data_IF_329837907722
#
_entry.id   IF_329837907722
#
_cell.length_a   1.000
_cell.length_b   1.000
_cell.length_c   1.000
_cell.angle_alpha   90.00
_cell.angle_beta   90.00
_cell.angle_gamma   90.00
#
_symmetry.space_group_name_H-M   'P 1'
#
loop_
_entity.id
_entity.type
_entity.pdbx_description
1 polymer ?
#
# COMPACT_ATOMS: atom_id res chain seq x y z
N UNK A 1 9.58 -7.44 2.22
CA UNK A 1 9.67 -8.24 1.42
C UNK A 1 10.82 -9.52 1.82
N UNK A 2 10.24 -10.95 2.04
CA UNK A 2 10.96 -11.79 2.55
C UNK A 2 11.65 -12.96 1.49
N UNK A 3 11.99 -12.72 0.55
CA UNK A 3 12.16 -13.75 -0.92
C UNK A 3 11.31 -15.27 -1.24
N UNK A 4 10.23 -15.20 -0.13
CA UNK A 4 9.04 -16.01 -0.08
C UNK A 4 8.01 -15.19 -1.22
N UNK A 5 7.14 -14.53 -0.76
CA UNK A 5 6.27 -14.03 -1.58
C UNK A 5 6.16 -13.36 -2.69
N UNK A 6 7.86 -12.54 -2.34
CA UNK A 6 8.29 -11.83 -3.75
C UNK A 6 9.63 -12.54 -3.64
N UNK A 7 10.11 -12.59 -5.04
CA UNK A 7 11.70 -12.57 -5.25
C UNK A 7 12.82 -11.62 -4.40
N UNK A 8 12.23 -10.94 -3.57
CA UNK A 8 13.18 -9.76 -3.34
C UNK A 8 13.28 -10.12 -1.43
N UNK A 9 14.30 -9.24 -0.75
CA UNK A 9 14.92 -8.88 0.18
C UNK A 9 14.50 -7.07 1.13
N UNK A 10 13.93 -6.94 1.76
CA UNK A 10 13.68 -5.41 1.80
C UNK A 10 13.29 -5.04 3.20
N UNK A 11 13.70 -4.39 3.83
CA UNK A 11 13.46 -3.56 5.30
C UNK A 11 12.99 -4.54 6.16
N UNK A 12 13.52 -4.00 7.27
CA UNK A 12 13.11 -4.85 8.49
C UNK A 12 12.21 -3.92 9.56
N UNK A 13 11.80 -4.50 10.68
CA UNK A 13 11.09 -3.60 12.08
C UNK A 13 12.32 -2.25 12.20
N UNK A 14 13.60 -3.21 12.45
CA UNK A 14 14.56 -2.19 12.67
C UNK A 14 14.77 -0.73 12.00
N UNK A 15 14.64 -1.01 10.58
CA UNK A 15 14.65 0.41 9.65
C UNK A 15 13.58 0.95 10.11
N UNK A 16 12.47 0.48 10.07
CA UNK A 16 11.01 1.10 10.53
C UNK A 16 11.11 2.09 11.71
N UNK A 17 11.54 1.81 12.97
CA UNK A 17 11.96 2.29 13.97
C UNK A 17 12.82 3.39 14.07
N UNK A 18 14.24 3.26 13.34
CA UNK A 18 15.41 3.95 12.82
C UNK A 18 14.57 4.90 12.14
N UNK A 19 13.51 5.14 11.40
CA UNK A 19 12.54 6.05 10.83
C UNK A 19 11.98 6.71 11.79
N UNK A 20 11.10 5.85 12.38
CA UNK A 20 9.80 6.53 13.36
C UNK A 20 10.70 7.27 14.12
N UNK A 21 12.29 6.73 14.64
CA UNK A 21 12.80 7.96 15.84
C UNK A 21 13.45 9.53 15.48
N UNK A 22 13.58 9.37 14.18
CA UNK A 22 13.88 10.58 13.15
C UNK A 22 13.29 11.29 12.90
N UNK A 23 11.66 10.63 12.37
CA UNK A 23 11.19 11.71 11.48
C UNK A 23 9.30 11.85 12.20
N UNK A 24 8.88 12.67 11.79
CA UNK A 24 7.49 12.83 12.37
C UNK A 24 6.46 12.31 11.68
N UNK A 25 6.72 11.85 10.02
CA UNK A 25 5.82 11.19 9.12
C UNK A 25 5.60 10.78 9.55
N UNK A 26 3.88 10.04 8.89
CA UNK A 26 3.70 8.61 9.23
C UNK A 26 4.39 7.83 8.64
N UNK A 27 4.82 6.46 8.70
CA UNK A 27 5.23 5.27 8.32
C UNK A 27 3.85 4.40 7.85
N UNK A 28 3.61 4.38 6.24
CA UNK A 28 2.69 3.55 5.76
C UNK A 28 4.17 2.27 5.48
N UNK A 29 3.58 0.60 6.20
CA UNK A 29 4.42 -0.42 6.03
C UNK A 29 3.54 -1.59 5.27
N UNK A 30 4.06 -1.69 3.74
CA UNK A 30 3.09 -2.45 3.17
C UNK A 30 4.03 -3.92 2.81
N UNK A 31 3.47 -4.61 3.63
CA UNK A 31 4.56 -6.47 3.91
C UNK A 31 4.04 -7.03 2.70
N UNK A 32 4.78 -7.55 1.97
CA UNK A 32 4.93 -8.32 0.69
C UNK A 32 5.53 -9.61 1.39
N UNK A 33 4.88 -10.61 2.49
CA UNK A 33 5.42 -11.53 3.26
C UNK A 33 4.43 -12.51 2.69
N UNK A 34 5.32 -14.00 3.17
CA UNK A 34 4.29 -15.30 2.55
C UNK A 34 3.31 -15.39 3.98
N UNK A 35 4.14 -15.02 5.25
CA UNK A 35 3.46 -15.57 6.50
C UNK A 35 3.97 -13.88 7.57
N UNK A 36 2.98 -13.02 7.51
CA UNK A 36 2.93 -11.84 7.77
C UNK A 36 2.35 -11.75 9.16
N UNK A 37 1.75 -12.83 9.77
CA UNK A 37 0.99 -12.91 11.59
C UNK A 37 2.76 -12.70 11.96
N UNK A 38 3.91 -13.74 11.58
CA UNK A 38 4.92 -13.38 12.51
C UNK A 38 5.32 -12.46 12.97
N UNK A 39 5.37 -11.04 12.03
CA UNK A 39 6.19 -9.82 12.07
C UNK A 39 5.02 -8.84 12.39
N UNK A 40 3.76 -8.73 11.81
CA UNK A 40 3.09 -7.71 12.08
C UNK A 40 3.11 -6.86 13.69
N UNK A 41 3.14 -7.17 14.80
CA UNK A 41 3.90 -6.94 15.80
C UNK A 41 4.69 -6.33 16.08
N UNK A 42 5.92 -6.74 15.33
CA UNK A 42 7.48 -6.20 15.52
C UNK A 42 7.07 -4.82 14.79
N UNK A 43 6.21 -4.76 13.75
CA UNK A 43 6.56 -3.60 12.58
C UNK A 43 5.63 -2.61 13.80
N UNK A 44 4.18 -3.12 14.12
CA UNK A 44 3.72 -2.02 15.09
C UNK A 44 4.35 -1.54 16.57
N UNK A 45 5.03 -2.10 17.26
CA UNK A 45 6.26 -2.12 17.78
C UNK A 45 7.04 -0.85 17.53
N UNK A 46 7.75 -1.06 16.09
CA UNK A 46 8.49 -0.59 15.52
C UNK A 46 8.13 1.15 14.96
N UNK A 47 6.67 1.50 15.21
CA UNK A 47 6.34 2.65 15.31
C UNK A 47 5.62 2.71 13.67
N UNK A 48 4.91 1.47 13.61
CA UNK A 48 4.06 2.13 11.88
C UNK A 48 2.69 2.48 12.04
N UNK A 49 2.57 3.58 11.36
CA UNK A 49 1.15 4.06 11.06
C UNK A 49 0.08 3.53 10.31
N UNK A 50 0.78 2.19 9.41
CA UNK A 50 -0.41 1.53 8.58
C UNK A 50 0.27 0.71 8.58
N UNK A 51 -0.36 -0.69 8.03
CA UNK A 51 0.09 -1.76 7.87
C UNK A 51 -0.80 -2.55 6.90
N UNK A 52 -0.43 -2.62 5.62
CA UNK A 52 -0.79 -3.22 4.44
C UNK A 52 -0.51 -4.96 4.80
N UNK A 53 -1.37 -5.96 4.34
CA UNK A 53 -0.95 -7.21 3.69
C UNK A 53 -1.94 -7.43 2.91
N UNK A 54 -1.28 -8.51 2.10
CA UNK A 54 -1.95 -8.91 0.66
C UNK A 54 -3.19 -10.24 1.24
N UNK A 55 -4.01 -9.95 0.21
CA UNK A 55 -5.02 -10.81 -0.01
C UNK A 55 -4.84 -12.41 -0.57
N UNK A 56 -3.50 -12.47 -1.10
CA UNK A 56 -3.12 -13.70 -1.56
C UNK A 56 -2.04 -14.57 -0.74
N UNK A 57 -1.68 -14.25 0.81
CA UNK A 57 -1.26 -14.91 1.64
C UNK A 57 -2.53 -16.36 2.23
N UNK A 58 -1.86 -16.71 2.63
CA UNK A 58 -2.26 -18.37 3.22
C UNK A 58 -3.19 -18.15 4.60
N UNK A 59 -2.55 -17.38 5.61
CA UNK A 59 -3.02 -17.02 6.72
C UNK A 59 -4.08 -16.21 6.89
N UNK A 60 -5.09 -16.64 7.94
CA UNK A 60 -6.35 -15.76 8.16
C UNK A 60 -6.30 -14.09 8.17
N UNK A 61 -6.65 -13.26 6.85
CA UNK A 61 -5.97 -12.34 6.98
C UNK A 61 -7.15 -11.52 7.83
N UNK A 62 -8.36 -11.77 8.23
CA UNK A 62 -8.95 -11.25 9.10
C UNK A 62 -8.88 -10.72 10.63
N UNK A 63 -8.33 -12.08 10.83
CA UNK A 63 -7.69 -12.42 12.52
C UNK A 63 -6.47 -11.37 12.13
N UNK A 64 -5.07 -11.46 11.31
CA UNK A 64 -4.28 -10.18 11.08
C UNK A 64 -4.55 -9.12 11.58
N UNK A 65 -5.26 -8.68 10.43
CA UNK A 65 -6.30 -7.19 10.46
C UNK A 65 -6.80 -6.67 11.85
N UNK A 66 -7.34 -7.80 12.65
CA UNK A 66 -8.09 -7.53 14.02
C UNK A 66 -6.71 -7.49 15.01
N UNK A 67 -5.95 -8.05 14.95
CA UNK A 67 -4.08 -8.01 15.51
C UNK A 67 -3.92 -6.88 15.42
N UNK A 68 -3.52 -6.22 13.82
CA UNK A 68 -2.88 -5.04 13.87
C UNK A 68 -3.87 -3.70 14.40
N UNK A 69 -4.95 -3.74 14.40
CA UNK A 69 -6.25 -2.79 14.86
C UNK A 69 -5.81 -2.57 15.97
N UNK A 70 -6.25 -3.94 16.79
CA UNK A 70 -5.88 -4.03 18.49
C UNK A 70 -4.39 -3.20 19.40
N UNK A 71 -3.60 -3.03 18.63
CA UNK A 71 -1.93 -2.36 18.74
C UNK A 71 -2.59 -0.25 18.48
N UNK A 72 -3.52 -0.78 17.98
CA UNK A 72 -3.76 1.23 17.41
C UNK A 72 -3.35 1.45 16.28
N UNK A 73 -2.74 0.28 15.52
CA UNK A 73 -2.43 0.48 13.96
C UNK A 73 -3.08 0.48 13.01
N UNK A 74 -3.25 1.34 11.75
CA UNK A 74 -4.39 1.32 10.66
C UNK A 74 -4.16 0.23 9.97
N UNK A 75 -5.04 -0.12 9.25
CA UNK A 75 -5.43 -1.70 8.85
C UNK A 75 -5.20 -1.06 7.10
N UNK A 76 -4.47 -2.38 6.42
CA UNK A 76 -5.24 -2.17 5.03
C UNK A 76 -4.68 -3.38 4.22
N UNK A 77 -5.56 -3.69 3.36
CA UNK A 77 -5.50 -4.84 2.43
C UNK A 77 -4.84 -4.54 1.30
N UNK A 78 -3.74 -5.46 0.23
CA UNK A 78 -3.31 -5.09 -0.92
C UNK A 78 -3.79 -6.23 -1.82
N UNK A 79 -4.25 -6.35 -2.87
CA UNK A 79 -4.07 -6.66 -3.76
C UNK A 79 -3.20 -7.18 -5.06
N UNK A 80 -3.14 -8.13 -6.01
CA UNK A 80 -2.47 -8.11 -7.06
C UNK A 80 -3.10 -7.65 -8.15
N UNK A 81 -2.39 -7.55 -9.75
CA UNK A 81 -3.01 -6.87 -10.79
C UNK A 81 -4.06 -7.52 -11.05
N UNK A 82 -3.95 -9.40 -11.46
CA UNK A 82 -4.76 -9.90 -11.53
C UNK A 82 -6.01 -10.61 -10.23
N UNK A 83 -5.75 -10.03 -9.40
CA UNK A 83 -6.66 -10.44 -8.15
C UNK A 83 -8.12 -9.36 -8.26
N UNK A 84 -9.12 -9.75 -8.32
CA UNK A 84 -10.58 -9.10 -8.07
C UNK A 84 -10.62 -8.40 -7.23
N UNK A 85 -11.14 -7.41 -7.01
CA UNK A 85 -11.96 -6.62 -6.01
C UNK A 85 -12.75 -7.59 -5.26
N UNK A 86 -13.39 -8.33 -5.67
CA UNK A 86 -14.35 -9.44 -5.06
C UNK A 86 -13.94 -10.24 -3.89
N UNK A 87 -12.56 -10.39 -3.77
CA UNK A 87 -11.96 -11.55 -2.89
C UNK A 87 -11.68 -10.38 -1.96
N UNK A 88 -11.56 -9.51 -1.73
CA UNK A 88 -11.24 -8.57 -0.89
C UNK A 88 -12.98 -7.79 0.19
N UNK A 89 -13.83 -7.59 -0.65
CA UNK A 89 -15.34 -7.63 -0.41
C UNK A 89 -15.39 -7.92 1.34
N UNK A 90 -15.20 -9.05 2.00
CA UNK A 90 -15.33 -9.60 3.22
C UNK A 90 -14.52 -8.41 4.14
N UNK A 91 -13.31 -8.20 3.85
CA UNK A 91 -12.35 -7.52 4.32
C UNK A 91 -12.40 -6.18 4.79
N UNK A 92 -13.43 -5.52 3.81
CA UNK A 92 -13.52 -4.30 3.47
C UNK A 92 -14.14 -3.44 5.12
N UNK A 93 -14.98 -3.79 6.13
CA UNK A 93 -15.00 -3.48 7.20
C UNK A 93 -14.11 -3.92 8.28
N UNK A 94 -12.91 -4.28 7.93
CA UNK A 94 -11.60 -4.24 9.02
C UNK A 94 -10.55 -3.37 8.30
N UNK A 95 -10.74 -2.55 6.89
CA UNK A 95 -9.69 -1.92 6.18
C UNK A 95 -9.97 -0.44 6.32
N UNK A 96 -8.97 0.13 6.94
CA UNK A 96 -9.11 1.62 6.83
C UNK A 96 -8.51 2.04 5.48
N UNK A 97 -7.72 1.17 4.77
CA UNK A 97 -7.25 1.87 3.35
C UNK A 97 -7.32 0.49 2.38
N UNK A 98 -7.16 0.25 1.20
CA UNK A 98 -7.16 -0.57 0.11
C UNK A 98 -5.92 -0.09 -0.51
N UNK A 99 -4.69 -0.85 -0.76
CA UNK A 99 -3.80 -0.54 -2.06
C UNK A 99 -4.01 -1.63 -3.14
N UNK A 100 -4.01 -0.81 -4.09
CA UNK A 100 -4.40 -1.76 -5.41
C UNK A 100 -2.79 -2.10 -6.30
N UNK A 101 -2.44 -3.17 -6.36
CA UNK A 101 -1.35 -3.16 -6.91
C UNK A 101 -1.17 -3.20 -8.45
N UNK A 102 -0.53 -2.12 -9.34
CA UNK A 102 -0.61 -2.02 -10.56
C UNK A 102 0.26 -2.90 -12.20
N UNK A 103 1.22 -3.36 -10.70
CA UNK A 103 2.38 -3.68 -10.85
C UNK A 103 2.40 -5.30 -10.41
N UNK A 104 3.04 -6.91 -10.37
CA UNK A 104 3.34 -7.80 -9.95
C UNK A 104 4.41 -7.19 -8.48
N UNK A 105 3.89 -7.46 -7.34
CA UNK A 105 5.01 -7.13 -6.23
C UNK A 105 6.31 -7.77 -6.21
N UNK A 106 7.65 -6.82 -6.00
CA UNK A 106 8.66 -7.11 -5.58
C UNK A 106 9.99 -5.88 -5.98
N UNK A 107 10.06 -5.72 -7.42
CA UNK A 107 10.65 -4.64 -7.68
C UNK A 107 10.18 -3.31 -8.29
N UNK A 108 10.87 -2.67 -8.20
CA UNK A 108 10.44 -1.36 -8.39
C UNK A 108 10.56 -0.93 -10.09
N UNK A 109 10.26 0.19 -10.61
CA UNK A 109 10.30 0.38 -11.63
C UNK A 109 9.64 0.18 -12.81
N UNK A 110 8.61 -0.83 -13.02
CA UNK A 110 7.94 -1.47 -13.97
C UNK A 110 6.99 -0.57 -14.30
N UNK A 111 5.91 -0.88 -15.37
CA UNK A 111 5.17 -0.05 -16.26
C UNK A 111 4.08 -0.03 -15.22
N UNK A 112 3.21 0.88 -15.67
CA UNK A 112 1.92 0.83 -14.77
C UNK A 112 1.10 0.42 -15.91
N UNK A 113 0.06 -0.31 -15.15
CA UNK A 113 -1.07 -0.81 -15.53
C UNK A 113 -2.15 -0.81 -15.11
N UNK A 114 -3.01 -0.11 -16.23
CA UNK A 114 -4.00 0.63 -16.08
C UNK A 114 -5.20 -0.35 -15.83
N UNK A 115 -5.14 -0.85 -15.42
CA UNK A 115 -6.20 -2.32 -14.67
C UNK A 115 -6.48 -1.59 -13.10
N UNK A 116 -5.54 -0.96 -12.35
CA UNK A 116 -6.00 -0.55 -11.44
C UNK A 116 -7.36 0.22 -11.08
N UNK A 117 -7.41 1.47 -12.52
CA UNK A 117 -8.20 2.51 -12.80
C UNK A 117 -9.74 1.85 -12.49
N UNK A 118 -9.91 0.47 -13.27
CA UNK A 118 -11.42 -0.38 -13.07
C UNK A 118 -11.81 -1.13 -11.66
N UNK A 119 -10.39 -1.28 -10.84
CA UNK A 119 -10.54 -1.43 -9.41
C UNK A 119 -11.07 -0.46 -8.26
N UNK A 120 -10.17 0.98 -8.44
CA UNK A 120 -11.05 2.18 -7.80
C UNK A 120 -11.93 2.44 -8.30
N UNK A 121 -12.68 2.36 -9.29
CA UNK A 121 -14.07 2.59 -9.85
C UNK A 121 -14.84 1.49 -8.94
N UNK A 122 -14.44 0.15 -9.08
CA UNK A 122 -15.10 -0.58 -8.50
C UNK A 122 -15.23 -0.45 -7.01
N UNK A 123 -14.54 -0.13 -6.19
CA UNK A 123 -14.47 0.07 -4.97
C UNK A 123 -15.41 1.04 -4.21
N UNK A 124 -15.01 2.31 -5.14
CA UNK A 124 -16.00 3.28 -5.14
C UNK A 124 -17.78 3.17 -5.41
N UNK A 125 -17.93 2.39 -6.58
CA UNK A 125 -19.07 1.83 -6.81
C UNK A 125 -19.75 0.65 -5.98
N UNK A 126 -19.10 0.09 -4.93
CA UNK A 126 -19.63 -0.47 -3.49
C UNK A 126 -19.95 -0.11 -2.25
N UNK A 127 -19.38 1.26 -2.38
CA UNK A 127 -19.73 2.12 -0.86
C UNK A 127 -18.44 2.41 -0.55
N UNK A 128 -17.36 1.53 -0.60
CA UNK A 128 -15.99 1.85 0.13
C UNK A 128 -15.22 3.24 0.52
N UNK A 129 -15.60 3.46 1.33
CA UNK A 129 -15.51 4.92 1.67
C UNK A 129 -13.97 5.12 2.80
N UNK A 130 -13.08 4.05 2.59
CA UNK A 130 -11.91 4.04 3.37
C UNK A 130 -10.99 4.90 2.07
N UNK A 131 -9.76 4.97 2.62
CA UNK A 131 -8.80 5.34 1.74
C UNK A 131 -8.30 4.42 0.57
N UNK A 132 -7.95 4.72 -0.71
CA UNK A 132 -7.71 4.10 -1.52
C UNK A 132 -6.17 4.57 -1.90
N UNK A 133 -5.31 3.24 -2.29
CA UNK A 133 -3.81 3.71 -2.89
C UNK A 133 -3.81 2.66 -3.94
N UNK A 134 -2.47 3.26 -4.89
CA UNK A 134 -1.92 2.88 -5.65
C UNK A 134 -0.72 2.48 -5.58
N UNK A 135 0.25 1.62 -5.46
CA UNK A 135 1.45 1.27 -5.58
C UNK A 135 1.99 0.52 -7.30
N UNK A 136 2.73 0.74 -8.09
CA UNK A 136 3.23 0.45 -9.27
C UNK A 136 3.52 1.58 -10.06
N UNK A 137 4.18 1.78 -11.01
CA UNK A 137 4.48 2.76 -12.42
C UNK A 137 4.12 3.94 -11.76
N UNK A 138 3.27 4.37 -10.97
CA UNK A 138 3.02 5.64 -10.67
C UNK A 138 3.49 6.74 -10.95
N UNK A 139 3.69 7.98 -11.69
CA UNK A 139 4.11 8.92 -12.04
C UNK A 139 3.02 10.28 -12.44
N UNK A 140 3.57 11.36 -12.26
CA UNK A 140 2.50 13.06 -12.33
C UNK A 140 2.12 12.39 -13.44
N UNK A 141 2.29 11.83 -14.68
CA UNK A 141 1.66 12.15 -15.99
C UNK A 141 0.33 11.00 -15.85
N UNK A 142 0.08 9.78 -14.91
CA UNK A 142 -0.77 9.06 -14.68
C UNK A 142 -1.92 9.16 -13.79
N UNK A 143 -0.99 10.46 -12.93
CA UNK A 143 -1.68 11.05 -11.54
C UNK A 143 -3.12 11.39 -11.23
N UNK A 144 -2.96 12.55 -12.38
CA UNK A 144 -4.61 12.95 -12.42
C UNK A 144 -5.85 11.87 -12.67
N UNK A 145 -5.33 11.11 -14.07
CA UNK A 145 -6.44 10.20 -14.20
C UNK A 145 -6.67 9.15 -13.06
N UNK A 146 -5.96 8.49 -12.31
CA UNK A 146 -5.94 7.99 -11.05
C UNK A 146 -6.56 9.06 -10.49
N UNK A 147 -6.70 10.03 -9.75
CA UNK A 147 -7.52 10.84 -9.09
C UNK A 147 -8.92 10.94 -9.49
N UNK A 148 -8.84 11.05 -10.77
CA UNK A 148 -10.48 11.12 -11.44
C UNK A 148 -10.98 9.57 -10.78
N UNK A 149 -10.45 8.80 -10.71
CA UNK A 149 -11.15 7.18 -10.59
C UNK A 149 -11.33 7.28 -9.14
N UNK A 150 -10.61 7.70 -8.09
CA UNK A 150 -10.84 8.17 -6.74
C UNK A 150 -9.70 7.42 -5.93
N UNK A 151 -8.65 7.70 -6.48
CA UNK A 151 -7.42 7.66 -5.68
C UNK A 151 -7.18 8.61 -4.50
N UNK A 152 -6.63 8.24 -3.56
CA UNK A 152 -6.35 9.04 -2.08
C UNK A 152 -5.24 9.28 -2.24
N UNK A 153 -4.23 7.91 -2.33
CA UNK A 153 -2.56 8.20 -1.86
C UNK A 153 -1.99 7.40 -3.28
N UNK A 154 -0.72 7.92 -3.50
CA UNK A 154 0.36 7.36 -4.48
C UNK A 154 1.36 6.50 -4.35
N UNK A 155 2.19 5.54 -4.37
CA UNK A 155 3.48 5.22 -3.88
C UNK A 155 4.35 5.26 -4.87
N UNK A 156 4.94 6.65 -4.88
CA UNK A 156 6.29 7.27 -5.94
C UNK A 156 7.67 6.46 -5.72
N UNK A 157 7.93 5.95 -5.99
CA UNK A 157 9.49 5.35 -5.77
C UNK A 157 10.37 6.07 -6.84
N UNK A 158 10.57 5.38 -7.71
CA UNK A 158 11.40 5.73 -8.83
C UNK A 158 11.18 6.94 -9.23
N UNK A 159 10.12 7.29 -9.79
CA UNK A 159 9.82 8.34 -10.04
C UNK A 159 9.84 9.72 -9.43
N UNK A 160 10.15 9.55 -8.24
CA UNK A 160 10.02 10.93 -7.09
C UNK A 160 11.97 10.44 -7.33
N UNK A 161 12.40 9.64 -6.81
CA UNK A 161 13.78 9.46 -6.15
C UNK A 161 14.55 9.64 -7.49
N UNK A 162 14.38 9.86 -9.08
CA UNK A 162 14.80 10.30 -9.85
C UNK A 162 14.77 11.05 -10.85
N UNK A 163 13.82 12.01 -10.04
CA UNK A 163 13.15 13.79 -10.78
C UNK A 163 14.83 14.27 -10.27
N UNK A 164 14.75 15.15 -11.49
CA UNK A 164 15.80 15.82 -10.81
C UNK A 164 15.18 17.35 -9.85
N UNK A 165 13.92 17.16 -9.23
CA UNK A 165 12.90 18.05 -8.52
C UNK A 165 12.64 17.66 -7.43
N UNK A 166 12.84 16.85 -6.89
CA UNK A 166 11.63 16.14 -6.29
C UNK A 166 10.33 16.73 -5.05
N UNK A 167 11.02 17.98 -4.81
CA UNK A 167 10.60 18.47 -4.19
C UNK A 167 8.89 19.78 -4.70
N UNK A 168 9.53 19.74 -5.79
CA UNK A 168 8.88 20.26 -6.86
C UNK A 168 7.76 19.67 -6.96
N UNK A 169 7.81 18.30 -8.07
CA UNK A 169 6.89 16.99 -7.82
C UNK A 169 5.90 16.61 -6.55
N UNK A 170 6.36 16.84 -5.51
CA UNK A 170 5.24 16.80 -4.40
C UNK A 170 4.32 17.80 -3.56
N UNK A 171 5.22 19.31 -4.44
CA UNK A 171 3.94 20.12 -4.55
C UNK A 171 3.17 20.18 -5.27
N UNK A 172 3.46 19.81 -6.91
CA UNK A 172 2.39 19.60 -7.65
C UNK A 172 1.21 18.98 -7.41
N UNK A 173 1.35 17.46 -6.88
CA UNK A 173 0.89 16.26 -6.29
C UNK A 173 -0.11 16.93 -5.16
N UNK A 174 0.47 17.77 -4.36
CA UNK A 174 -0.35 18.36 -3.30
C UNK A 174 -1.43 19.31 -3.83
N UNK A 175 -1.08 20.03 -5.14
CA UNK A 175 -1.78 21.04 -5.71
C UNK A 175 -3.02 20.60 -6.52
N UNK A 176 -3.13 19.24 -7.08
CA UNK A 176 -3.94 18.15 -7.22
C UNK A 176 -5.20 17.68 -6.71
N UNK A 177 -5.34 18.39 -5.38
CA UNK A 177 -6.33 17.56 -4.43
C UNK A 177 -7.73 18.78 -4.30
#
# INVERSE_FOLDING_TARGET
>A
MDGHFVPNLSFSPSVVRALHERFTIPLDVHLMLDQPEKYVEAFCRAGASSITIHEEIAADRAEILRCIRAQGVKTAVSIKPNTPVDAIIPLLPLCDMVLLMSVEPGFGGQKFNPIVLDKLRQLRAIGYTGLTEVDGGVSLSNLPLLHECGLDAAVMGTALFKSANPAEDIAKIHQMR
#
